data_IF_984876528153
#
_entry.id   IF_984876528153
#
_cell.length_a   1.000
_cell.length_b   1.000
_cell.length_c   1.000
_cell.angle_alpha   90.00
_cell.angle_beta   90.00
_cell.angle_gamma   90.00
#
_symmetry.space_group_name_H-M   'P 1'
#
loop_
_entity.id
_entity.type
_entity.pdbx_description
1 polymer ?
#
# COMPACT_ATOMS: atom_id res chain seq x y z
N UNK A 1 7.30 11.88 30.77
CA UNK A 1 7.08 12.72 30.40
C UNK A 1 8.21 12.41 28.44
N UNK A 2 9.06 12.16 28.90
CA UNK A 2 10.48 12.22 28.04
C UNK A 2 9.70 10.75 27.22
N UNK A 3 9.56 9.75 27.51
CA UNK A 3 8.29 8.21 27.10
C UNK A 3 7.88 8.70 25.58
N UNK A 4 6.70 9.61 26.36
CA UNK A 4 5.48 10.67 25.28
C UNK A 4 6.26 11.18 24.10
N UNK A 5 7.47 11.70 24.78
CA UNK A 5 7.83 12.35 23.23
C UNK A 5 8.12 11.94 22.41
N UNK A 6 8.81 10.83 22.96
CA UNK A 6 9.75 9.77 22.00
C UNK A 6 8.44 8.73 20.87
N UNK A 7 7.36 8.45 21.56
CA UNK A 7 6.49 7.71 21.40
C UNK A 7 5.50 8.27 20.23
N UNK A 8 5.69 9.74 20.12
CA UNK A 8 4.85 11.08 18.96
C UNK A 8 5.84 10.99 18.50
N UNK A 9 7.42 11.36 18.56
CA UNK A 9 7.94 11.48 17.36
C UNK A 9 8.21 9.70 16.57
N UNK A 10 8.22 8.80 17.02
CA UNK A 10 8.13 7.45 16.44
C UNK A 10 7.40 7.55 15.65
N UNK A 11 5.60 8.19 16.18
CA UNK A 11 4.68 7.83 15.29
C UNK A 11 5.02 8.42 13.72
N UNK A 12 5.20 9.82 14.05
CA UNK A 12 5.74 10.52 12.88
C UNK A 12 6.53 10.23 11.94
N UNK A 13 7.60 9.70 12.58
CA UNK A 13 8.15 8.77 11.40
C UNK A 13 7.92 7.81 11.05
N UNK A 14 7.14 6.70 11.19
CA UNK A 14 6.40 5.78 10.53
C UNK A 14 5.37 6.56 9.43
N UNK A 15 4.49 7.65 9.96
CA UNK A 15 3.90 7.90 8.82
C UNK A 15 4.12 8.62 7.57
N UNK A 16 6.05 9.38 8.34
CA UNK A 16 6.51 9.86 6.23
C UNK A 16 7.38 8.48 6.18
N UNK A 17 7.86 7.73 6.64
CA UNK A 17 8.76 6.88 5.71
C UNK A 17 8.94 5.34 6.37
N UNK A 18 7.95 5.11 7.63
CA UNK A 18 8.38 3.67 8.15
C UNK A 18 7.20 2.67 7.55
N UNK A 19 6.15 3.39 7.16
CA UNK A 19 4.97 2.94 6.46
C UNK A 19 5.20 2.78 4.81
N UNK A 20 6.28 1.85 4.59
CA UNK A 20 6.43 1.72 3.10
C UNK A 20 7.19 -0.03 3.30
N UNK A 21 7.24 -0.47 2.40
CA UNK A 21 7.78 -2.06 2.26
C UNK A 21 8.50 -2.44 0.96
N UNK A 22 9.59 -3.25 0.86
CA UNK A 22 10.40 -3.27 0.50
C UNK A 22 9.72 -4.41 -0.91
N UNK A 23 9.94 -5.35 -2.39
CA UNK A 23 9.34 -6.03 -3.06
C UNK A 23 9.39 -7.23 -2.07
N UNK A 24 10.30 -7.74 -1.68
CA UNK A 24 10.54 -8.77 -0.63
C UNK A 24 9.68 -8.62 0.39
N UNK A 25 9.75 -7.94 1.43
CA UNK A 25 8.48 -7.69 2.13
C UNK A 25 7.23 -7.78 1.67
N UNK A 26 6.98 -7.00 0.92
CA UNK A 26 5.23 -6.87 0.11
C UNK A 26 5.15 -8.94 0.11
N UNK A 27 6.07 -9.68 -0.61
CA UNK A 27 5.57 -11.36 -1.28
C UNK A 27 5.34 -11.75 0.07
N UNK A 28 6.38 -11.57 1.36
CA UNK A 28 5.86 -12.17 2.84
C UNK A 28 4.60 -11.51 3.21
N UNK A 29 4.13 -10.66 3.29
CA UNK A 29 2.72 -9.88 3.45
C UNK A 29 1.66 -10.83 2.23
N UNK A 30 1.80 -10.52 0.74
CA UNK A 30 0.88 -11.52 -0.18
C UNK A 30 0.78 -12.71 0.92
N UNK A 31 1.66 -13.49 1.10
CA UNK A 31 1.80 -15.00 1.40
C UNK A 31 0.92 -15.08 2.68
N UNK A 32 0.81 -13.79 3.57
CA UNK A 32 0.16 -14.17 4.90
C UNK A 32 -1.44 -13.16 4.67
N UNK A 33 -1.58 -13.49 2.98
CA UNK A 33 -2.73 -12.94 2.84
C UNK A 33 -3.16 -11.41 2.81
N UNK A 34 -2.44 -10.50 3.05
CA UNK A 34 -2.27 -9.01 2.60
C UNK A 34 -3.17 -8.83 1.33
N UNK A 35 -4.35 -7.76 1.89
CA UNK A 35 -4.98 -6.86 0.16
C UNK A 35 -3.74 -6.23 -0.21
N UNK A 36 -3.69 -6.41 -1.07
CA UNK A 36 -2.83 -5.70 -2.85
C UNK A 36 -3.93 -4.57 -3.59
N UNK A 37 -3.84 -2.93 -3.15
CA UNK A 37 -4.25 -2.17 -4.14
C UNK A 37 -3.81 -1.72 -5.03
N UNK A 38 -3.45 -1.52 -6.25
CA UNK A 38 -3.31 -1.35 -7.48
C UNK A 38 -3.99 0.31 -8.07
N UNK A 39 -2.93 1.61 -7.67
CA UNK A 39 -3.23 2.75 -7.55
C UNK A 39 -3.91 3.40 -9.46
N UNK A 40 -3.12 2.61 -9.91
CA UNK A 40 -2.80 3.04 -11.55
C UNK A 40 -4.26 2.81 -12.26
N UNK A 41 -4.28 3.64 -13.08
CA UNK A 41 -5.35 3.71 -14.04
C UNK A 41 -6.02 1.98 -14.69
N UNK A 42 -6.88 1.65 -14.47
CA UNK A 42 -7.57 0.32 -15.28
C UNK A 42 -6.68 -0.34 -16.29
N UNK A 43 -6.72 0.50 -17.01
CA UNK A 43 -5.77 -0.05 -18.39
C UNK A 43 -4.41 -0.04 -18.27
N UNK A 44 -3.53 0.36 -17.34
CA UNK A 44 -2.18 0.03 -16.77
C UNK A 44 -2.42 -1.39 -15.99
N UNK A 45 -3.33 -1.45 -15.24
CA UNK A 45 -4.01 -2.72 -14.16
C UNK A 45 -4.10 -3.64 -15.21
N UNK A 46 -4.53 -3.71 -16.37
CA UNK A 46 -4.35 -4.31 -17.35
C UNK A 46 -3.33 -5.23 -17.66
N UNK A 47 -2.79 -4.41 -17.89
CA UNK A 47 -1.33 -4.50 -18.65
C UNK A 47 -0.66 -5.63 -18.19
N UNK A 48 -0.59 -5.59 -16.88
CA UNK A 48 0.41 -6.09 -16.17
C UNK A 48 0.39 -5.71 -14.38
N UNK A 49 0.01 -6.77 -13.44
CA UNK A 49 -0.32 -6.33 -12.71
C UNK A 49 0.68 -6.70 -11.46
N UNK A 50 0.14 -6.72 -9.92
CA UNK A 50 0.88 -7.66 -8.65
C UNK A 50 0.13 -8.84 -8.94
N UNK A 51 0.37 -10.20 -8.66
CA UNK A 51 -0.52 -11.32 -8.91
C UNK A 51 -2.01 -10.93 -7.06
N UNK A 52 -3.34 -10.91 -7.55
CA UNK A 52 -4.42 -11.27 -6.54
C UNK A 52 -4.32 -9.67 -6.09
N UNK A 53 -3.78 -8.52 -7.08
CA UNK A 53 -3.52 -7.18 -6.64
C UNK A 53 -5.49 -6.67 -7.20
N UNK A 54 -6.12 -5.85 -6.41
CA UNK A 54 -7.56 -5.12 -6.86
C UNK A 54 -6.93 -4.11 -7.34
N UNK A 55 -7.60 -3.26 -8.24
CA UNK A 55 -7.34 -2.13 -8.98
C UNK A 55 -8.35 -0.74 -8.66
N UNK A 56 -7.39 0.15 -7.52
CA UNK A 56 -8.37 1.03 -7.18
C UNK A 56 -7.77 2.16 -7.12
N UNK A 57 -8.54 3.23 -7.69
CA UNK A 57 -7.59 4.59 -8.23
C UNK A 57 -7.22 5.54 -6.82
N UNK A 58 -6.42 6.46 -7.17
CA UNK A 58 -6.25 7.54 -5.86
C UNK A 58 -7.99 7.85 -5.37
N UNK A 59 -8.55 8.60 -6.90
CA UNK A 59 -10.16 8.97 -6.17
C UNK A 59 -11.03 7.80 -5.29
N UNK A 60 -10.91 6.63 -5.41
CA UNK A 60 -11.76 5.74 -5.31
C UNK A 60 -11.08 5.49 -3.69
N UNK A 61 -10.04 5.51 -3.70
CA UNK A 61 -9.69 5.13 -2.30
C UNK A 61 -10.07 5.83 -0.75
N UNK A 62 -10.73 7.01 -1.30
CA UNK A 62 -11.35 8.27 -0.14
C UNK A 62 -12.90 7.25 0.09
N UNK A 63 -13.27 6.35 -0.66
CA UNK A 63 -14.55 5.31 -0.12
C UNK A 63 -13.78 4.32 0.23
N UNK A 64 -12.65 3.93 0.24
CA UNK A 64 -12.21 2.14 0.70
C UNK A 64 -12.91 2.61 2.09
N UNK A 65 -13.29 3.07 2.75
CA UNK A 65 -13.68 2.76 4.34
C UNK A 65 -14.91 2.12 4.19
N UNK A 66 -15.79 2.54 3.01
CA UNK A 66 -17.02 1.28 2.85
C UNK A 66 -17.01 0.57 2.10
N UNK A 67 -16.18 0.50 0.78
CA UNK A 67 -16.21 -0.13 -0.21
C UNK A 67 -15.24 -1.84 0.38
N UNK A 68 -14.04 -1.06 1.47
CA UNK A 68 -13.24 -2.02 1.62
C UNK A 68 -13.40 -2.53 3.50
N UNK A 69 -14.82 -1.97 3.75
CA UNK A 69 -14.60 -2.01 5.58
C UNK A 69 -14.24 -3.46 6.34
N UNK A 70 -14.64 -4.57 5.54
CA UNK A 70 -13.80 -5.73 6.22
C UNK A 70 -12.72 -6.15 6.16
N UNK A 71 -11.52 -5.03 5.78
CA UNK A 71 -10.35 -5.24 5.80
C UNK A 71 -10.00 -4.54 6.13
N UNK A 72 -10.47 -3.77 7.28
CA UNK A 72 -9.38 -2.51 8.04
C UNK A 72 -9.03 -2.83 8.77
N UNK A 73 -9.09 -4.09 9.54
CA UNK A 73 -8.10 -4.86 10.25
C UNK A 73 -6.94 -5.54 9.55
N UNK A 74 -6.85 -5.66 8.82
CA UNK A 74 -6.10 -6.56 7.62
C UNK A 74 -5.03 -5.75 7.09
N UNK A 75 -4.11 -6.48 6.66
CA UNK A 75 -2.86 -5.35 6.03
C UNK A 75 -3.08 -5.30 4.95
N UNK A 76 -2.71 -3.95 4.51
CA UNK A 76 -3.04 -3.37 2.99
C UNK A 76 -1.76 -2.80 2.64
N UNK A 77 -1.58 -3.40 1.59
CA UNK A 77 -0.37 -2.94 0.55
C UNK A 77 -0.77 -1.55 -0.58
N UNK A 78 -0.37 -0.57 -0.88
CA UNK A 78 -0.58 0.14 -2.40
C UNK A 78 0.30 0.57 -2.93
N UNK A 79 0.42 0.21 -4.69
CA UNK A 79 1.13 0.74 -5.05
C UNK A 79 1.23 1.41 -6.29
N UNK A 80 1.72 2.20 -7.10
CA UNK A 80 1.49 2.95 -8.22
C UNK A 80 2.82 2.56 -8.56
N UNK A 81 3.12 3.45 -9.95
CA UNK A 81 4.24 3.10 -10.77
C UNK A 81 5.47 3.10 -10.08
N UNK A 82 5.50 4.50 -9.36
CA UNK A 82 6.74 4.97 -8.81
C UNK A 82 7.20 5.43 -7.57
N UNK A 83 5.89 5.12 -6.89
CA UNK A 83 6.21 5.15 -5.09
C UNK A 83 5.35 6.34 -5.00
N UNK A 84 5.03 7.39 -5.91
CA UNK A 84 4.85 8.37 -5.94
C UNK A 84 3.60 9.08 -5.08
N UNK A 85 2.26 8.31 -5.03
CA UNK A 85 0.98 7.97 -4.83
C UNK A 85 0.87 7.32 -3.33
N UNK A 86 1.74 6.62 -3.05
CA UNK A 86 1.50 5.67 -2.00
C UNK A 86 1.89 6.49 -0.77
N UNK A 87 2.23 7.30 -0.55
CA UNK A 87 2.14 7.88 0.92
C UNK A 87 0.67 8.44 1.02
N UNK A 88 0.19 9.35 0.49
CA UNK A 88 -1.21 9.93 0.23
C UNK A 88 -2.21 8.93 0.55
N UNK A 89 -2.08 7.67 0.02
CA UNK A 89 -2.80 6.35 0.04
C UNK A 89 -3.20 6.16 1.19
N UNK A 90 -1.56 5.72 1.71
CA UNK A 90 -1.36 5.16 2.92
C UNK A 90 -2.41 6.11 3.73
N UNK A 91 -2.46 7.65 4.17
CA UNK A 91 -2.90 8.26 5.11
C UNK A 91 -4.08 8.54 4.64
N UNK A 92 -4.92 8.23 3.58
CA UNK A 92 -5.93 8.31 3.27
C UNK A 92 -6.66 7.38 3.80
N UNK A 93 -6.12 6.09 3.87
CA UNK A 93 -6.48 4.39 4.32
C UNK A 93 -6.66 4.83 6.23
N UNK A 94 -5.24 5.31 6.63
CA UNK A 94 -5.52 5.24 8.09
C UNK A 94 -6.53 6.08 8.12
N UNK A 95 -6.71 7.33 8.12
CA UNK A 95 -7.95 8.13 8.33
C UNK A 95 -9.34 7.54 8.37
N UNK A 96 -9.20 6.86 6.97
CA UNK A 96 -10.60 5.76 7.29
C UNK A 96 -10.65 4.51 8.35
N UNK A 97 -9.31 4.40 9.29
CA UNK A 97 -9.74 3.03 10.26
C UNK A 97 -9.16 2.28 9.82
N UNK A 98 -7.67 1.88 8.84
CA UNK A 98 -7.54 0.94 8.37
C UNK A 98 -6.03 0.91 9.05
N UNK A 99 -6.18 -0.41 9.74
CA UNK A 99 -4.50 -0.37 11.13
C UNK A 99 -3.37 -0.75 10.68
N UNK A 100 -3.35 -1.40 9.39
CA UNK A 100 -1.89 -1.58 9.46
C UNK A 100 -1.96 -1.52 7.37
N UNK A 101 -1.40 0.35 7.52
CA UNK A 101 -1.47 0.10 5.60
C UNK A 101 0.04 0.37 5.02
N UNK A 102 0.37 -0.09 4.54
CA UNK A 102 1.95 -0.19 3.59
C UNK A 102 1.89 0.74 2.41
N UNK A 103 2.81 1.22 1.59
CA UNK A 103 3.41 1.80 0.49
C UNK A 103 4.38 0.54 0.19
N UNK A 104 4.29 -0.05 -1.69
CA UNK A 104 5.46 -0.54 -1.97
C UNK A 104 6.54 0.69 -2.16
N UNK A 105 7.83 0.64 -1.35
CA UNK A 105 8.99 1.41 -1.79
C UNK A 105 8.92 1.57 -3.46
N UNK A 106 9.20 2.31 -4.14
CA UNK A 106 9.65 2.08 -5.67
C UNK A 106 8.29 1.85 -6.20
N UNK A 107 7.34 1.76 -5.82
CA UNK A 107 6.26 1.25 -6.48
C UNK A 107 7.08 0.20 -7.56
N UNK A 108 5.76 -0.07 -8.25
CA UNK A 108 6.17 -0.93 -9.66
C UNK A 108 7.69 -1.49 -10.25
N UNK A 109 7.97 0.18 -10.45
CA UNK A 109 9.33 0.35 -10.92
C UNK A 109 10.66 -0.96 -10.29
N UNK A 110 10.66 -0.76 -8.64
CA UNK A 110 11.27 -1.25 -7.60
C UNK A 110 11.00 -3.22 -7.99
N UNK A 111 9.54 -3.65 -8.06
CA UNK A 111 9.37 -4.88 -8.38
C UNK A 111 9.75 -5.13 -9.19
N UNK A 112 10.03 -4.51 -10.59
CA UNK A 112 10.21 -5.06 -12.20
C UNK A 112 11.91 -4.75 -11.82
N UNK A 113 12.82 -4.07 -11.10
CA UNK A 113 14.00 -4.09 -11.31
C UNK A 113 14.37 -4.74 -10.36
N UNK A 114 13.86 -5.94 -9.54
CA UNK A 114 14.09 -7.25 -8.68
C UNK A 114 13.38 -8.51 -9.94
N UNK A 115 13.22 -8.09 -11.02
CA UNK A 115 12.75 -9.13 -11.96
C UNK A 115 11.72 -9.91 -11.43
N UNK A 116 10.59 -9.37 -10.80
CA UNK A 116 9.66 -10.08 -10.13
C UNK A 116 8.30 -9.89 -11.02
N UNK A 117 7.40 -11.40 -11.10
CA UNK A 117 6.69 -11.37 -12.02
C UNK A 117 5.09 -10.66 -11.64
N UNK A 118 4.67 -10.37 -12.97
CA UNK A 118 3.52 -9.46 -12.93
C UNK A 118 2.18 -10.60 -13.57
N UNK A 119 1.05 -10.47 -13.36
CA UNK A 119 -0.10 -10.92 -13.80
C UNK A 119 -0.99 -10.57 -14.27
N UNK A 120 -1.36 -10.99 -15.56
CA UNK A 120 -2.36 -9.87 -16.47
C UNK A 120 -3.99 -10.56 -16.61
N UNK A 121 -5.00 -9.18 -16.47
CA UNK A 121 -6.27 -9.39 -16.22
C UNK A 121 -7.16 -10.58 -17.43
#
# INVERSE_FOLDING_TARGET
MLAALVVVYEMRMRSEGLQSVSPQGLIRLMNQGALVLDLRPAEQYQAGHLNGARQMSSEQIVSAGDTLKKHKEKTVVVYDDSGSLGGAAVRQLAAQGFTRVFALRGGLAAWRADNLPLSRA
#
